data_IF_107110942067
#
_entry.id   IF_107110942067
#
_cell.length_a   1.000
_cell.length_b   1.000
_cell.length_c   1.000
_cell.angle_alpha   90.00
_cell.angle_beta   90.00
_cell.angle_gamma   90.00
#
_symmetry.space_group_name_H-M   'P 1'
#
loop_
_entity.id
_entity.type
_entity.pdbx_description
1 polymer ?
#
# COMPACT_ATOMS: atom_id res chain seq x y z
N UNK A 1 12.84 0.43 26.34
CA UNK A 1 13.07 -0.92 25.84
C UNK A 1 13.30 -1.34 24.52
N UNK A 2 14.54 -1.59 23.79
CA UNK A 2 14.26 -1.59 22.18
C UNK A 2 14.34 -2.91 22.08
N UNK A 3 14.52 -3.94 22.37
CA UNK A 3 14.74 -5.28 22.41
C UNK A 3 13.15 -6.03 21.97
N UNK A 4 11.42 -5.04 22.01
CA UNK A 4 10.75 -5.70 21.37
C UNK A 4 10.30 -5.19 20.31
N UNK A 5 11.22 -3.73 20.14
CA UNK A 5 11.07 -3.18 18.49
C UNK A 5 11.91 -4.10 17.57
N UNK A 6 12.99 -4.67 18.32
CA UNK A 6 14.10 -5.36 17.36
C UNK A 6 13.32 -6.78 16.72
N UNK A 7 12.40 -7.54 18.37
CA UNK A 7 12.44 -8.62 18.00
C UNK A 7 11.22 -8.58 17.24
N UNK A 8 10.13 -7.85 16.97
CA UNK A 8 9.18 -7.81 16.38
C UNK A 8 9.31 -7.30 14.73
N UNK A 9 10.16 -6.45 14.37
CA UNK A 9 10.83 -6.08 13.34
C UNK A 9 11.93 -7.26 12.66
N UNK A 10 12.43 -7.98 13.12
CA UNK A 10 13.07 -9.14 12.56
C UNK A 10 12.12 -10.00 12.26
N UNK A 11 10.96 -10.45 13.16
CA UNK A 11 9.79 -11.36 12.82
C UNK A 11 9.16 -10.94 11.10
N UNK A 12 8.42 -9.66 11.58
CA UNK A 12 8.14 -8.94 10.47
C UNK A 12 9.09 -8.86 8.90
N UNK A 13 10.53 -9.02 8.87
CA UNK A 13 11.09 -9.09 8.05
C UNK A 13 11.68 -10.50 7.33
N UNK A 14 11.37 -11.43 8.41
CA UNK A 14 11.41 -12.75 8.27
C UNK A 14 9.91 -13.86 7.41
N UNK A 15 8.83 -12.85 7.96
CA UNK A 15 7.59 -14.08 7.52
C UNK A 15 7.13 -13.06 6.27
N UNK A 16 7.47 -11.50 5.84
CA UNK A 16 6.27 -11.00 5.29
C UNK A 16 7.30 -10.74 3.94
N UNK A 17 6.79 -10.74 2.56
CA UNK A 17 7.45 -10.36 1.29
C UNK A 17 7.17 -8.46 1.48
N UNK A 18 8.84 -8.37 1.42
CA UNK A 18 9.02 -6.85 1.06
C UNK A 18 8.66 -6.49 -0.41
N UNK A 19 7.83 -6.29 -0.70
CA UNK A 19 7.39 -5.94 -2.03
C UNK A 19 8.34 -4.27 -2.80
N UNK A 20 8.87 -3.90 -3.64
CA UNK A 20 9.61 -3.29 -3.65
C UNK A 20 8.79 -2.34 -5.19
N UNK A 21 8.65 -1.10 -4.97
CA UNK A 21 8.18 -0.40 -5.81
C UNK A 21 8.87 0.13 -7.09
N UNK A 22 8.28 -0.37 -8.21
CA UNK A 22 9.32 -0.17 -9.57
C UNK A 22 8.59 0.79 -10.18
N UNK A 23 9.20 1.77 -11.43
CA UNK A 23 8.79 3.06 -12.01
C UNK A 23 7.53 2.80 -12.22
N UNK A 24 6.76 2.12 -12.37
CA UNK A 24 5.64 1.37 -13.05
C UNK A 24 4.48 2.14 -11.98
N UNK A 25 4.74 1.71 -10.94
CA UNK A 25 4.20 1.45 -9.38
C UNK A 25 4.14 3.14 -9.18
N UNK A 26 5.22 3.88 -9.15
CA UNK A 26 5.65 4.85 -9.04
C UNK A 26 4.92 5.88 -9.62
N UNK A 27 5.11 5.90 -10.82
CA UNK A 27 4.43 6.18 -12.34
C UNK A 27 2.76 6.33 -11.97
N UNK A 28 2.52 5.32 -12.08
CA UNK A 28 0.69 5.02 -11.42
C UNK A 28 0.19 6.08 -9.93
N UNK A 29 1.15 5.48 -9.26
CA UNK A 29 0.96 6.06 -8.07
C UNK A 29 1.15 7.78 -7.93
N UNK A 30 1.68 8.51 -9.06
CA UNK A 30 1.35 9.72 -8.94
C UNK A 30 0.43 10.32 -9.73
N UNK A 31 0.28 10.22 -10.70
CA UNK A 31 -1.24 10.28 -11.81
C UNK A 31 -2.37 9.73 -10.48
N UNK A 32 -2.69 8.76 -9.43
CA UNK A 32 -3.16 8.32 -8.49
C UNK A 32 -4.08 9.67 -7.51
N UNK A 33 -2.42 9.96 -7.17
CA UNK A 33 -2.10 11.16 -6.00
C UNK A 33 -2.41 12.45 -6.69
N UNK A 34 -2.51 13.27 -7.80
CA UNK A 34 -2.76 14.04 -8.47
C UNK A 34 -4.53 14.21 -8.54
N UNK A 35 -5.15 12.77 -8.42
CA UNK A 35 -6.86 12.79 -8.40
C UNK A 35 -7.57 13.04 -7.32
N UNK A 36 -6.43 12.49 -6.28
CA UNK A 36 -7.22 12.03 -5.13
C UNK A 36 -6.76 13.31 -3.63
N UNK A 37 -7.52 14.19 -3.24
CA UNK A 37 -7.33 15.27 -2.33
C UNK A 37 -6.90 14.93 -0.69
N UNK A 38 -7.54 13.37 -0.69
CA UNK A 38 -7.54 12.90 0.74
C UNK A 38 -6.63 11.70 0.56
N UNK A 39 -6.13 11.15 -0.06
CA UNK A 39 -4.62 10.48 0.10
C UNK A 39 -3.61 10.77 -0.32
N UNK A 40 -2.66 10.34 0.95
CA UNK A 40 -1.08 10.22 0.65
C UNK A 40 -0.37 9.64 -0.30
N UNK A 41 0.62 10.08 -0.78
CA UNK A 41 1.90 9.45 -2.23
C UNK A 41 1.66 7.99 -1.64
N UNK A 42 1.81 7.31 -0.68
CA UNK A 42 1.82 6.22 0.16
C UNK A 42 0.43 5.65 0.02
N UNK A 43 -0.30 5.73 0.25
CA UNK A 43 -1.86 5.47 -0.10
C UNK A 43 -1.51 5.12 -1.68
N UNK A 44 -1.43 5.99 -2.26
CA UNK A 44 -1.54 5.52 -4.01
C UNK A 44 -0.34 4.63 -4.16
N UNK A 45 0.46 4.91 -3.59
CA UNK A 45 1.60 3.65 -3.91
C UNK A 45 1.02 2.17 -3.50
N UNK A 46 0.03 2.21 -2.26
CA UNK A 46 -0.73 1.12 -1.97
C UNK A 46 -1.45 0.14 -2.90
N UNK A 47 -2.32 1.59 -3.43
CA UNK A 47 -3.43 1.09 -5.02
C UNK A 47 -2.56 0.98 -5.96
N UNK A 48 -1.68 0.99 -6.21
CA UNK A 48 -0.77 1.32 -7.29
C UNK A 48 -0.42 -0.44 -7.87
N UNK A 49 0.35 -0.88 -6.47
CA UNK A 49 1.00 -2.16 -5.89
C UNK A 49 -0.25 -2.97 -6.15
N UNK A 50 -0.87 -3.18 -5.24
CA UNK A 50 -2.98 -3.94 -5.09
C UNK A 50 -3.06 -4.25 -6.25
N UNK A 51 -3.39 -3.14 -7.20
CA UNK A 51 -3.67 -3.49 -9.00
C UNK A 51 -2.34 -4.13 -9.42
N UNK A 52 -1.32 -4.26 -9.89
CA UNK A 52 0.22 -4.60 -10.23
C UNK A 52 -0.54 -6.02 -9.71
N UNK A 53 -0.64 -6.19 -8.49
CA UNK A 53 -0.11 -7.74 -8.01
C UNK A 53 -1.63 -8.32 -7.72
N UNK A 54 -2.64 -7.57 -7.84
CA UNK A 54 -4.18 -8.61 -7.98
C UNK A 54 -4.11 -8.58 -6.45
N UNK A 55 -3.87 -7.99 -5.20
CA UNK A 55 -4.13 -7.99 -4.13
C UNK A 55 -5.37 -7.50 -4.14
N UNK A 56 -6.56 -8.50 -3.42
CA UNK A 56 -7.83 -8.57 -3.01
C UNK A 56 -8.40 -7.72 -1.61
N UNK A 57 -7.32 -7.70 -0.69
CA UNK A 57 -7.55 -7.10 0.77
C UNK A 57 -6.54 -6.35 1.03
N UNK A 58 -6.63 -5.18 1.93
CA UNK A 58 -5.59 -4.39 2.62
C UNK A 58 -6.23 -4.52 4.19
N UNK A 59 -4.91 -4.21 4.81
CA UNK A 59 -5.02 -4.10 6.42
C UNK A 59 -4.78 -2.77 6.62
N UNK A 60 -5.82 -2.10 6.67
CA UNK A 60 -5.24 -0.74 7.47
C UNK A 60 -6.52 -0.19 8.50
N UNK A 61 -6.09 0.66 9.11
CA UNK A 61 -6.72 1.29 10.17
C UNK A 61 -7.66 2.76 9.26
N UNK A 62 -7.05 3.01 8.46
CA UNK A 62 -7.29 4.46 7.44
C UNK A 62 -8.66 4.10 6.37
N UNK A 63 -9.95 4.73 7.29
CA UNK A 63 -10.78 4.80 6.60
C UNK A 63 -11.05 5.05 5.31
N UNK A 64 -9.94 5.91 4.77
CA UNK A 64 -9.86 6.72 3.38
C UNK A 64 -9.41 6.17 2.37
N UNK A 65 -8.61 5.21 2.79
CA UNK A 65 -7.51 4.13 1.88
C UNK A 65 -8.23 3.11 1.81
N UNK A 66 -9.30 2.76 3.06
CA UNK A 66 -10.11 2.18 2.71
C UNK A 66 -11.55 2.25 1.32
N UNK A 67 -11.79 3.36 1.50
CA UNK A 67 -12.63 3.67 0.50
C UNK A 67 -11.91 3.48 -0.67
N UNK A 68 -10.80 4.13 -0.88
CA UNK A 68 -10.32 4.16 -2.38
C UNK A 68 -9.87 2.57 -2.56
N UNK A 69 -9.36 1.84 -1.95
CA UNK A 69 -9.65 0.29 -2.09
C UNK A 69 -10.44 -0.43 -2.39
N UNK A 70 -11.41 -0.07 -1.81
CA UNK A 70 -13.03 -0.64 -2.51
C UNK A 70 -13.10 -0.03 -4.50
N UNK A 71 -12.83 0.92 -4.35
CA UNK A 71 -13.18 1.44 -5.68
C UNK A 71 -12.42 1.14 -6.74
N UNK A 72 -11.18 1.07 -6.59
CA UNK A 72 -9.71 0.11 -7.53
C UNK A 72 -10.39 -0.96 -7.72
N UNK A 73 -10.75 -1.66 -6.65
CA UNK A 73 -11.13 -3.06 -7.02
C UNK A 73 -11.91 -3.82 -7.61
N UNK A 74 -13.31 -2.73 -7.73
CA UNK A 74 -13.96 -2.79 -8.57
C UNK A 74 -14.16 -2.55 -9.85
N UNK A 75 -12.75 -2.17 -10.37
CA UNK A 75 -12.65 -1.52 -11.62
C UNK A 75 -11.08 -2.60 -12.63
N UNK A 76 -11.30 -4.21 -11.85
CA UNK A 76 -9.96 -4.46 -11.69
C UNK A 76 -10.37 -5.80 -12.33
#
# INVERSE_FOLDING_TARGET
>A
MPWIAIEVGENILENLDMIRVNDEDFRTAWELFNKFDELSFTDCTTLSLSKRLKIRRVVTFDRSLIRAFEKVKRNS
#
